data_IF_732378698427
#
_entry.id   IF_732378698427
#
_cell.length_a   1.000
_cell.length_b   1.000
_cell.length_c   1.000
_cell.angle_alpha   90.00
_cell.angle_beta   90.00
_cell.angle_gamma   90.00
#
_symmetry.space_group_name_H-M   'P 1'
#
loop_
_entity.id
_entity.type
_entity.pdbx_description
1 polymer ?
#
# COMPACT_ATOMS: atom_id res chain seq x y z
N UNK A 1 -22.88 9.59 -7.49
CA UNK A 1 -21.71 9.18 -7.44
C UNK A 1 -21.00 10.27 -6.94
N UNK A 2 -20.14 9.64 -6.06
CA UNK A 2 -19.03 10.57 -5.18
C UNK A 2 -18.42 11.76 -5.94
N UNK A 3 -18.59 12.82 -5.71
CA UNK A 3 -18.35 13.80 -6.30
C UNK A 3 -16.86 14.26 -6.00
N UNK A 4 -15.91 13.38 -5.12
CA UNK A 4 -15.10 13.58 -4.77
C UNK A 4 -13.85 12.72 -4.41
N UNK A 5 -12.71 13.43 -4.25
CA UNK A 5 -11.86 11.96 -3.97
C UNK A 5 -12.25 11.35 -2.80
N UNK A 6 -11.53 10.03 -2.96
CA UNK A 6 -11.98 8.61 -1.69
C UNK A 6 -11.41 8.85 -1.09
N UNK A 7 -11.73 8.33 0.26
CA UNK A 7 -10.82 8.16 1.77
C UNK A 7 -9.86 8.04 1.70
N UNK A 8 -9.55 6.62 0.35
CA UNK A 8 -7.85 5.93 0.13
C UNK A 8 -7.31 6.85 -0.78
N UNK A 9 -7.80 7.71 -2.01
CA UNK A 9 -6.94 8.64 -2.32
C UNK A 9 -6.59 9.57 -1.15
N UNK A 10 -7.48 10.03 0.05
CA UNK A 10 -6.97 11.45 0.95
C UNK A 10 -5.59 10.82 1.73
N UNK A 11 -6.08 9.43 1.65
CA UNK A 11 -5.04 8.78 3.24
C UNK A 11 -3.91 8.86 2.42
N UNK A 12 -3.41 8.18 0.92
CA UNK A 12 -2.35 7.69 0.47
C UNK A 12 -1.84 9.03 -0.21
N UNK A 13 -2.29 10.39 -0.18
CA UNK A 13 -1.37 11.61 -0.29
C UNK A 13 -0.61 12.36 0.47
N UNK A 14 -0.67 11.30 1.96
CA UNK A 14 0.36 11.90 2.99
C UNK A 14 1.01 10.78 3.27
N UNK A 15 1.69 9.51 2.07
CA UNK A 15 2.30 9.05 2.69
C UNK A 15 4.14 9.53 2.22
N UNK A 16 5.06 9.08 2.80
CA UNK A 16 6.08 9.62 2.69
C UNK A 16 6.70 8.78 1.74
N UNK A 17 6.71 9.01 0.14
CA UNK A 17 6.67 8.37 -1.02
C UNK A 17 8.12 7.82 -1.02
N UNK A 18 8.98 9.27 -0.95
CA UNK A 18 10.50 9.23 -1.34
C UNK A 18 11.06 8.32 -0.06
N UNK A 19 10.89 8.49 1.28
CA UNK A 19 11.40 7.90 2.30
C UNK A 19 11.20 6.30 1.81
N UNK A 20 9.55 5.97 1.72
CA UNK A 20 9.27 4.70 1.19
C UNK A 20 9.98 3.85 -0.11
N UNK A 21 10.39 4.89 -1.30
CA UNK A 21 11.40 4.18 -2.34
C UNK A 21 12.81 4.01 -1.91
N UNK A 22 13.11 4.69 -1.04
CA UNK A 22 14.45 4.78 -0.33
C UNK A 22 14.86 3.48 0.01
N UNK A 23 13.63 3.41 0.97
CA UNK A 23 13.96 1.50 1.71
C UNK A 23 13.83 0.92 0.82
N UNK A 24 12.77 0.74 -0.03
CA UNK A 24 12.59 -0.28 -0.85
C UNK A 24 14.14 -0.54 -1.59
N UNK A 25 14.37 -0.17 -1.97
CA UNK A 25 15.79 0.16 -3.10
C UNK A 25 17.34 -0.68 -2.09
N UNK A 26 17.03 0.39 -0.53
CA UNK A 26 18.20 0.20 0.32
C UNK A 26 18.24 -1.63 0.63
N UNK A 27 16.99 -2.15 0.82
CA UNK A 27 16.91 -3.29 1.01
C UNK A 27 16.39 -4.25 -0.08
N UNK A 28 16.22 -3.94 -0.83
CA UNK A 28 16.49 -4.88 -2.10
C UNK A 28 14.96 -4.80 -2.14
N UNK A 29 13.41 -4.53 -1.61
CA UNK A 29 12.25 -5.20 -1.41
C UNK A 29 11.91 -5.77 -2.25
N UNK A 30 11.82 -5.48 -4.02
CA UNK A 30 11.30 -5.78 -4.80
C UNK A 30 12.37 -6.55 -5.52
N UNK A 31 13.15 -7.40 -5.10
CA UNK A 31 13.99 -8.26 -5.68
C UNK A 31 13.41 -9.94 -5.97
N UNK A 32 13.39 -10.28 -7.01
CA UNK A 32 12.80 -11.42 -7.88
C UNK A 32 10.84 -11.18 -7.74
N UNK A 33 10.43 -9.39 -7.56
CA UNK A 33 9.48 -9.42 -7.76
C UNK A 33 8.80 -9.88 -9.30
N UNK A 34 7.45 -10.61 -9.42
CA UNK A 34 7.21 -10.87 -11.04
C UNK A 34 5.74 -9.90 -11.04
N UNK A 35 4.61 -9.46 -10.28
CA UNK A 35 3.51 -9.16 -10.47
C UNK A 35 2.60 -8.34 -9.26
N UNK A 36 3.61 -8.15 -7.58
CA UNK A 36 3.31 -7.94 -6.77
C UNK A 36 4.58 -7.17 -6.10
N UNK A 37 4.17 -5.81 -6.15
CA UNK A 37 5.67 -4.84 -5.69
C UNK A 37 5.59 -4.55 -4.28
N UNK A 38 6.47 -4.04 -3.38
CA UNK A 38 6.45 -3.66 -2.03
C UNK A 38 5.57 -2.77 -2.02
N UNK A 39 4.97 -1.80 -3.29
CA UNK A 39 3.93 -0.60 -3.39
C UNK A 39 2.52 -1.14 -3.17
N UNK A 40 2.45 -1.75 -4.09
CA UNK A 40 1.25 -2.97 -4.31
C UNK A 40 0.95 -3.61 -2.72
N UNK A 41 1.86 -3.83 -2.14
CA UNK A 41 1.70 -4.26 -0.78
C UNK A 41 1.12 -3.86 0.20
N UNK A 42 1.99 -2.44 0.11
CA UNK A 42 1.68 -1.62 1.36
C UNK A 42 0.09 -0.68 1.08
N UNK A 43 0.09 -0.22 -0.61
CA UNK A 43 -1.45 -0.12 -0.90
C UNK A 43 -2.46 -1.03 -0.02
N UNK A 44 -2.27 -1.87 -0.65
CA UNK A 44 -3.32 -3.15 -0.16
C UNK A 44 -2.90 -3.37 1.30
N UNK A 45 -2.13 -3.41 2.04
CA UNK A 45 -2.18 -2.87 3.90
C UNK A 45 -3.06 -1.63 3.88
N UNK A 46 -3.13 -0.49 4.10
CA UNK A 46 -3.72 1.18 3.91
C UNK A 46 -4.56 0.47 3.65
N UNK A 47 -5.29 -0.43 2.77
CA UNK A 47 -6.82 -0.30 2.30
C UNK A 47 -7.42 -1.59 3.30
N UNK A 48 -6.48 -2.83 3.68
CA UNK A 48 -6.84 -3.68 4.94
C UNK A 48 -7.03 -2.36 6.19
N UNK A 49 -6.50 -1.86 6.07
CA UNK A 49 -6.81 -1.02 8.21
C UNK A 49 -7.61 -0.74 7.61
N UNK A 50 -8.42 -0.10 6.72
CA UNK A 50 -9.69 0.79 6.78
C UNK A 50 -10.30 0.55 6.72
N UNK A 51 -10.60 -1.01 6.50
CA UNK A 51 -11.57 -2.52 6.53
C UNK A 51 -11.02 -3.11 7.63
N UNK A 52 -10.72 -2.74 9.22
CA UNK A 52 -10.62 -3.54 9.87
C UNK A 52 -9.63 -4.78 9.46
N UNK A 53 -8.91 -5.05 8.98
CA UNK A 53 -7.97 -6.25 8.60
C UNK A 53 -6.77 -5.69 8.82
N UNK A 54 -5.95 -7.46 9.56
CA UNK A 54 -4.83 -6.47 10.19
C UNK A 54 -3.49 -7.32 9.24
N UNK A 55 -3.74 -8.37 8.10
CA UNK A 55 -2.68 -9.01 7.56
C UNK A 55 -3.64 -9.11 6.03
N UNK A 56 -2.40 -9.17 5.14
CA UNK A 56 -2.80 -9.85 3.57
C UNK A 56 -3.36 -10.86 3.67
N UNK A 57 -3.72 -11.92 4.29
CA UNK A 57 -3.76 -13.10 4.81
C UNK A 57 -5.46 -12.67 4.98
N UNK A 58 -5.70 -11.65 5.93
CA UNK A 58 -7.33 -11.20 6.02
C UNK A 58 -8.26 -10.71 4.78
N UNK A 59 -7.90 -10.59 4.02
CA UNK A 59 -8.01 -9.55 2.41
C UNK A 59 -8.85 -10.54 1.56
N UNK A 60 -8.26 -11.64 2.05
CA UNK A 60 -8.11 -12.65 0.50
C UNK A 60 -9.39 -13.82 1.25
N UNK A 61 -9.79 -13.80 2.73
CA UNK A 61 -10.99 -14.67 3.50
C UNK A 61 -12.25 -13.79 3.61
#
# INVERSE_FOLDING_TARGET
MNTGKTIFSQVTEFLPMHTFRQCVERYSGNRKVQTFSCLDQFLCMIFAQLTYRESLRDIEA
#
